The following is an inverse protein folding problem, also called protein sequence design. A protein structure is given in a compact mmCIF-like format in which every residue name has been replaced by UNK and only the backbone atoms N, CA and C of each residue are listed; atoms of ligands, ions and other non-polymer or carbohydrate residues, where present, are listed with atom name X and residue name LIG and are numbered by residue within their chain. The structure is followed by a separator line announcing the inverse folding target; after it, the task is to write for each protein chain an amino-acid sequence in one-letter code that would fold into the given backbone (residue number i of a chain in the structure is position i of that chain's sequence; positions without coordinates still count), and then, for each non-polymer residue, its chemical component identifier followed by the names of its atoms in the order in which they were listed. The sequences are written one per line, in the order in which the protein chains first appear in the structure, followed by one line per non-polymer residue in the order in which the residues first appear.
data_IF_133060253445
#
_entry.id   IF_133060253445
#
_cell.length_a   1.000
_cell.length_b   1.000
_cell.length_c   1.000
_cell.angle_alpha   90.00
_cell.angle_beta   90.00
_cell.angle_gamma   90.00
#
_symmetry.space_group_name_H-M   'P 1'
#
loop_
_entity.id
_entity.type
_entity.pdbx_description
1 polymer ?
#
# COMPACT_ATOMS: atom_id res chain seq x y z
N UNK A 1 -15.26 -1.45 -6.34
CA UNK A 1 -14.55 -2.65 -6.24
C UNK A 1 -14.10 -3.11 -4.47
N UNK A 2 -14.39 -3.90 -3.49
CA UNK A 2 -13.48 -3.77 -2.24
C UNK A 2 -12.00 -4.65 -2.78
N UNK A 3 -11.01 -4.22 -2.31
CA UNK A 3 -9.92 -4.57 -1.79
C UNK A 3 -9.76 -6.15 -2.02
N UNK A 4 -11.09 -6.83 -1.07
CA UNK A 4 -10.73 -8.38 -0.99
C UNK A 4 -12.20 -8.88 -2.01
N UNK A 5 -12.44 -8.04 -2.68
CA UNK A 5 -13.25 -8.59 -3.68
C UNK A 5 -12.48 -9.12 -5.11
N UNK A 6 -11.68 -7.61 -5.25
CA UNK A 6 -10.65 -7.55 -6.45
C UNK A 6 -9.41 -8.77 -6.15
N UNK A 7 -8.98 -9.35 -4.59
CA UNK A 7 -8.14 -10.05 -4.13
C UNK A 7 -8.64 -11.53 -4.90
N UNK A 8 -10.64 -11.48 -4.06
CA UNK A 8 -10.87 -13.14 -5.12
C UNK A 8 -11.60 -13.24 -6.06
N UNK A 9 -11.24 -12.07 -6.80
CA UNK A 9 -11.47 -11.88 -8.14
C UNK A 9 -10.38 -12.37 -9.08
N UNK A 10 -9.10 -11.85 -8.84
CA UNK A 10 -7.76 -12.47 -9.05
C UNK A 10 -7.59 -13.70 -8.88
N UNK A 11 -7.80 -14.21 -7.44
CA UNK A 11 -7.46 -15.71 -7.08
C UNK A 11 -8.79 -16.35 -7.84
N UNK A 12 -9.36 -16.42 -7.95
CA UNK A 12 -10.29 -16.77 -8.84
C UNK A 12 -10.17 -17.26 -10.23
N UNK A 13 -9.55 -16.24 -10.87
CA UNK A 13 -9.20 -15.77 -12.04
C UNK A 13 -7.60 -16.56 -12.46
N UNK A 14 -6.62 -16.46 -11.20
CA UNK A 14 -5.59 -17.06 -11.53
C UNK A 14 -5.72 -19.08 -11.11
N UNK A 15 -7.14 -19.15 -10.70
CA UNK A 15 -7.14 -20.66 -10.25
C UNK A 15 -8.15 -21.21 -11.53
N UNK A 16 -8.51 -20.26 -12.21
CA UNK A 16 -9.15 -21.27 -13.54
C UNK A 16 -8.18 -20.83 -14.63
N UNK A 17 -7.15 -20.29 -14.67
CA UNK A 17 -6.34 -20.17 -15.67
C UNK A 17 -4.97 -21.02 -15.45
N UNK A 18 -4.19 -21.75 -14.41
CA UNK A 18 -3.04 -21.73 -14.07
C UNK A 18 -2.70 -23.47 -13.54
N UNK A 19 -1.54 -24.04 -13.87
CA UNK A 19 -0.50 -24.81 -13.33
C UNK A 19 -0.37 -24.27 -12.00
N UNK A 20 1.24 -25.07 -11.79
CA UNK A 20 1.00 -24.81 -9.84
C UNK A 20 0.95 -23.94 -8.77
N UNK A 21 1.56 -22.64 -9.59
CA UNK A 21 2.42 -21.57 -8.60
C UNK A 21 1.31 -20.54 -8.49
N UNK A 22 0.16 -20.53 -9.51
CA UNK A 22 -0.95 -19.50 -9.31
C UNK A 22 -2.50 -20.11 -8.50
N UNK A 23 -2.31 -21.52 -8.28
CA UNK A 23 -2.89 -21.87 -7.31
C UNK A 23 -2.74 -21.81 -5.92
N UNK A 24 -1.32 -21.86 -5.65
CA UNK A 24 -0.75 -21.23 -4.25
C UNK A 24 -0.98 -20.30 -3.79
N UNK A 25 -1.12 -18.97 -4.67
CA UNK A 25 -2.08 -18.06 -4.81
C UNK A 25 -3.33 -17.85 -4.06
N UNK A 26 -4.13 -18.23 -4.83
CA UNK A 26 -5.47 -18.40 -4.47
C UNK A 26 -5.61 -18.94 -3.24
N UNK A 27 -4.85 -20.17 -2.72
CA UNK A 27 -4.58 -21.10 -1.49
C UNK A 27 -4.09 -19.92 -0.45
N UNK A 28 -3.39 -18.98 -0.10
CA UNK A 28 -2.60 -18.14 0.58
C UNK A 28 -3.67 -16.86 1.29
N UNK A 29 -4.68 -16.47 -0.37
CA UNK A 29 -5.32 -15.99 -0.06
C UNK A 29 -6.79 -16.41 0.36
N UNK A 30 -6.96 -17.16 0.10
CA UNK A 30 -8.22 -17.70 0.81
C UNK A 30 -7.81 -19.04 1.93
N UNK A 31 -6.88 -18.93 2.43
CA UNK A 31 -6.83 -19.57 3.81
C UNK A 31 -7.38 -18.70 5.16
N UNK A 32 -7.96 -19.77 5.82
CA UNK A 32 -8.20 -19.10 6.78
C UNK A 32 -7.84 -18.00 7.94
N UNK A 33 -6.58 -18.47 8.06
CA UNK A 33 -6.17 -17.50 9.25
C UNK A 33 -5.13 -16.83 8.71
N UNK A 34 -4.85 -16.44 7.15
CA UNK A 34 -4.05 -15.34 6.69
C UNK A 34 -5.11 -14.01 6.98
N UNK A 35 -6.75 -14.41 6.41
CA UNK A 35 -8.14 -13.53 6.28
C UNK A 35 -7.80 -12.68 7.07
N UNK A 36 -8.02 -12.72 8.76
CA UNK A 36 -8.13 -11.82 9.47
C UNK A 36 -7.02 -10.67 9.75
N UNK A 37 -5.76 -11.64 9.42
CA UNK A 37 -4.44 -10.49 9.34
C UNK A 37 -4.52 -9.44 8.15
N UNK A 38 -4.94 -10.01 7.37
CA UNK A 38 -5.05 -8.80 6.01
C UNK A 38 -6.09 -7.77 6.09
N UNK A 39 -7.31 -7.76 6.83
CA UNK A 39 -8.44 -7.42 7.01
C UNK A 39 -8.05 -6.48 8.15
N UNK A 40 -7.33 -6.82 9.33
CA UNK A 40 -6.67 -5.70 10.94
C UNK A 40 -5.50 -5.21 10.15
N UNK A 41 -4.69 -5.83 9.09
CA UNK A 41 -3.25 -5.03 8.43
C UNK A 41 -4.21 -3.42 7.49
N UNK A 42 -4.96 -3.85 6.70
CA UNK A 42 -5.92 -3.13 5.71
C UNK A 42 -6.22 -1.80 6.47
N UNK A 43 -7.45 -2.32 7.15
CA UNK A 43 -7.78 -1.33 8.20
C UNK A 43 -7.06 -0.34 9.13
N UNK A 44 -6.02 -0.76 10.00
CA UNK A 44 -5.27 -0.01 9.93
C UNK A 44 -4.21 1.01 9.57
N UNK A 45 -3.78 0.26 7.73
CA UNK A 45 -3.39 1.08 7.14
C UNK A 45 -3.87 2.45 6.66
N UNK A 46 -5.34 2.13 6.46
CA UNK A 46 -6.31 2.72 5.85
C UNK A 46 -6.58 4.16 7.06
N UNK A 47 -6.64 3.91 8.18
CA UNK A 47 -7.00 4.55 9.13
C UNK A 47 -5.86 5.51 9.79
N UNK A 48 -4.36 5.15 9.89
CA UNK A 48 -3.13 5.95 9.66
C UNK A 48 -2.81 6.82 8.49
N UNK A 49 -2.83 6.38 7.32
CA UNK A 49 -2.94 7.05 6.08
C UNK A 49 -4.29 8.17 5.69
N UNK A 50 -5.44 8.35 6.27
CA UNK A 50 -6.21 9.34 6.69
C UNK A 50 -5.88 9.95 7.65
N UNK A 51 -5.16 9.93 8.97
CA UNK A 51 -4.82 10.70 9.68
C UNK A 51 -3.43 11.42 9.10
N UNK A 52 -2.45 10.62 8.35
CA UNK A 52 -1.49 11.53 7.90
C UNK A 52 -1.69 12.62 6.89
N UNK A 53 -3.04 12.35 6.65
CA UNK A 53 -3.27 13.04 4.99
C UNK A 53 -4.24 14.53 5.88
N UNK A 54 -4.59 14.72 6.99
CA UNK A 54 -5.14 15.67 7.33
C UNK A 54 -3.82 16.75 8.65
N UNK A 55 -2.82 15.85 8.45
CA UNK A 55 -1.23 16.38 9.32
C UNK A 55 -0.99 17.48 9.06
N UNK A 56 -1.24 18.48 7.72
CA UNK A 56 -1.18 19.58 7.66
C UNK A 56 -2.04 20.34 6.98
N UNK A 57 -3.33 20.21 7.60
CA UNK A 57 -4.50 20.74 6.75
C UNK A 57 -4.89 21.65 8.55
N UNK A 58 -4.20 21.86 9.10
CA UNK A 58 -4.73 22.69 10.58
C UNK A 58 -5.60 24.13 9.93
N UNK A 59 -4.46 24.89 9.29
CA UNK A 59 -5.04 26.25 9.03
C UNK A 59 -5.92 26.05 8.02
N UNK A 60 -6.06 25.46 7.04
CA UNK A 60 -7.20 25.12 5.71
C UNK A 60 -8.67 25.44 5.98
N UNK A 61 -9.59 25.45 5.66
CA UNK A 61 -10.79 25.49 5.47
C UNK A 61 -11.04 24.15 5.45
N UNK A 62 -12.67 23.54 5.50
CA UNK A 62 -12.82 22.38 5.63
C UNK A 62 -12.89 21.59 3.89
N UNK A 63 -13.15 22.44 3.25
CA UNK A 63 -13.19 22.00 1.89
C UNK A 63 -11.59 21.78 1.07
N UNK A 64 -10.73 22.77 1.11
CA UNK A 64 -9.42 22.76 1.27
C UNK A 64 -8.94 21.56 1.61
N UNK A 65 -8.87 21.11 2.95
CA UNK A 65 -8.24 20.78 3.56
C UNK A 65 -8.95 18.83 3.12
N UNK A 66 -10.27 19.20 2.94
CA UNK A 66 -10.53 17.93 2.14
C UNK A 66 -10.21 17.22 0.85
N UNK A 67 -10.04 18.45 0.57
CA UNK A 67 -9.52 18.71 -1.15
C UNK A 67 -7.53 18.10 -1.33
N UNK A 68 -7.55 18.42 -0.47
CA UNK A 68 -5.50 18.54 0.39
C UNK A 68 -5.11 17.01 0.45
N UNK A 69 -6.13 16.74 1.48
CA UNK A 69 -6.13 15.05 1.96
C UNK A 69 -6.63 14.12 1.37
N UNK A 70 -7.54 14.29 0.13
CA UNK A 70 -7.87 13.52 -1.34
C UNK A 70 -7.00 13.49 -1.90
N UNK A 71 -6.12 14.34 -2.35
CA UNK A 71 -5.16 14.27 -3.00
C UNK A 71 -3.48 13.61 -2.86
N UNK A 72 -3.80 13.69 -1.40
CA UNK A 72 -3.12 13.06 -1.28
C UNK A 72 -2.60 11.43 -0.57
N UNK A 73 -3.68 11.15 -0.56
CA UNK A 73 -4.69 10.08 -0.46
C UNK A 73 -4.50 9.27 -1.76
N UNK A 74 -4.38 9.62 -2.96
CA UNK A 74 -5.11 9.42 -4.10
C UNK A 74 -3.50 9.35 -5.22
N UNK A 75 -2.71 8.49 -5.18
CA UNK A 75 -1.12 8.63 -5.64
C UNK A 75 -0.61 9.63 -4.83
N UNK A 76 -0.19 10.17 -4.02
CA UNK A 76 -0.08 11.00 -2.93
C UNK A 76 0.85 10.55 -1.81
N UNK A 77 1.24 11.57 -1.01
CA UNK A 77 2.53 10.85 0.08
C UNK A 77 1.68 10.34 0.93
N UNK A 78 0.51 10.36 1.43
CA UNK A 78 -0.38 9.58 2.10
C UNK A 78 -0.74 8.47 1.87
N UNK A 79 -1.08 8.13 0.49
CA UNK A 79 -0.68 6.68 -0.08
C UNK A 79 0.31 5.79 -0.36
N UNK A 80 1.45 6.90 -1.09
CA UNK A 80 3.03 6.27 -0.58
C UNK A 80 2.89 5.48 0.56
N UNK A 81 2.78 6.03 1.69
CA UNK A 81 2.64 5.63 3.17
C UNK A 81 2.05 4.34 3.72
N UNK A 82 0.42 4.28 2.48
CA UNK A 82 -0.47 3.81 3.08
C UNK A 82 0.20 2.48 2.52
N UNK A 83 0.71 2.25 1.23
CA UNK A 83 1.08 1.27 0.60
C UNK A 83 2.35 0.53 0.86
N UNK A 84 3.59 1.24 1.30
CA UNK A 84 4.65 1.13 2.20
C UNK A 84 4.17 0.00 3.65
N UNK A 85 3.32 0.70 4.31
CA UNK A 85 3.30 0.61 5.72
C UNK A 85 2.22 -0.95 5.91
N UNK A 86 1.01 -1.08 5.29
CA UNK A 86 0.08 -2.29 4.49
C UNK A 86 1.33 -3.55 4.30
N UNK A 87 1.74 -3.39 3.26
CA UNK A 87 3.13 -4.07 3.08
C UNK A 87 4.07 -4.69 3.88
N UNK A 88 4.29 -3.66 4.97
CA UNK A 88 5.48 -4.13 5.83
C UNK A 88 4.62 -5.02 7.00
N UNK A 89 3.44 -4.67 7.05
CA UNK A 89 2.34 -6.03 8.25
C UNK A 89 2.66 -7.01 7.18
N UNK A 90 2.47 -6.65 5.88
CA UNK A 90 2.24 -8.32 5.81
C UNK A 90 3.89 -8.92 5.24
N UNK A 91 4.73 -8.14 5.58
CA UNK A 91 6.16 -8.67 5.03
C UNK A 91 6.72 -9.32 6.28
N UNK A 92 5.90 -8.49 7.52
CA UNK A 92 5.99 -9.08 8.67
C UNK A 92 5.41 -11.07 9.33
N UNK A 93 4.06 -10.27 9.26
CA UNK A 93 3.18 -11.43 9.55
C UNK A 93 3.05 -12.91 8.75
N UNK A 94 3.30 -12.56 7.06
CA UNK A 94 3.20 -13.56 6.32
C UNK A 94 4.51 -14.42 5.62
N UNK A 95 5.63 -13.22 5.74
CA UNK A 95 6.78 -13.37 4.70
C UNK A 95 6.76 -12.74 3.26
N UNK A 96 8.11 -13.29 2.87
CA UNK A 96 8.37 -12.48 1.72
C UNK A 96 7.35 -12.79 0.40
N UNK A 97 7.17 -13.88 0.35
CA UNK A 97 6.72 -14.78 -0.75
C UNK A 97 5.28 -14.04 -0.87
N UNK A 98 4.41 -14.66 0.53
CA UNK A 98 3.10 -14.69 0.60
C UNK A 98 2.52 -12.61 0.53
N UNK A 99 2.96 -12.08 1.44
CA UNK A 99 3.34 -10.88 0.98
C UNK A 99 3.10 -10.19 -0.27
N UNK A 100 4.45 -10.45 -1.23
CA UNK A 100 4.56 -10.43 -2.27
C UNK A 100 3.55 -10.27 -3.08
N UNK A 101 2.64 -11.72 -3.26
CA UNK A 101 1.91 -12.62 -4.15
C UNK A 101 0.25 -11.66 -3.59
N UNK A 102 0.14 -11.80 -2.29
CA UNK A 102 -1.38 -11.10 -2.01
C UNK A 102 -0.90 -9.74 -2.11
N UNK A 103 0.19 -8.57 -2.30
CA UNK A 103 -0.10 -7.25 -2.85
C UNK A 103 0.22 -7.26 -4.57
N UNK A 104 0.69 -7.96 -5.10
CA UNK A 104 0.92 -7.76 -6.54
C UNK A 104 -0.09 -8.36 -7.28
N UNK A 105 -0.91 -9.37 -6.68
CA UNK A 105 -2.36 -9.78 -7.00
C UNK A 105 -3.33 -8.43 -6.85
N UNK A 106 -3.33 -7.75 -5.99
CA UNK A 106 -4.21 -6.18 -5.60
C UNK A 106 -4.12 -5.49 -6.49
N UNK A 107 -2.45 -5.32 -7.40
CA UNK A 107 -2.36 -4.26 -8.22
C UNK A 107 -2.78 -4.76 -9.95
N UNK A 108 -2.56 -6.15 -9.92
CA UNK A 108 -3.01 -6.68 -11.17
C UNK A 108 -5.00 -6.62 -11.56
N UNK A 109 -5.35 -6.47 -11.07
CA UNK A 109 -7.42 -6.30 -10.91
C UNK A 109 -7.18 -4.67 -11.05
N UNK A 110 -6.34 -3.57 -10.69
CA UNK A 110 -6.80 -2.20 -10.57
C UNK A 110 -6.29 -1.72 -11.91
N UNK A 111 -5.26 -1.97 -11.98
CA UNK A 111 -4.84 -0.69 -13.48
C UNK A 111 -3.42 -0.92 -14.05
N UNK A 112 -3.57 -2.51 -13.95
CA UNK A 112 -2.09 -3.08 -14.52
C UNK A 112 -1.01 -2.11 -15.57
N UNK A 113 -0.25 -1.87 -14.85
CA UNK A 113 0.63 -0.91 -15.78
C UNK A 113 0.51 0.99 -15.94
N UNK A 114 -0.19 1.30 -15.07
CA UNK A 114 -0.65 2.73 -14.89
C UNK A 114 -0.01 3.51 -13.85
N UNK A 115 0.72 4.58 -13.95
CA UNK A 115 2.07 4.86 -12.69
C UNK A 115 0.96 5.30 -11.74
N UNK A 116 -0.23 4.92 -11.23
CA UNK A 116 -0.04 4.66 -9.59
C UNK A 116 0.05 2.85 -9.17
N UNK A 117 0.11 2.17 -10.21
CA UNK A 117 -0.06 0.90 -9.99
C UNK A 117 1.52 0.52 -9.69
N UNK A 118 2.63 1.37 -10.44
CA UNK A 118 3.62 1.09 -10.39
C UNK A 118 4.15 2.30 -9.22
N UNK A 119 3.70 3.08 -8.80
CA UNK A 119 4.02 3.49 -7.54
C UNK A 119 3.62 2.87 -6.85
N UNK A 120 2.75 2.17 -6.74
CA UNK A 120 2.22 0.94 -5.53
C UNK A 120 3.16 -0.55 -5.43
N UNK A 121 3.12 -0.66 -6.43
CA UNK A 121 3.89 -1.82 -6.37
C UNK A 121 6.00 -1.82 -6.01
N UNK A 122 6.28 -0.13 -6.34
CA UNK A 122 7.57 0.48 -5.52
C UNK A 122 7.55 0.40 -4.20
N UNK A 123 6.52 1.11 -3.90
CA UNK A 123 6.23 1.51 -2.06
C UNK A 123 6.27 0.13 -1.80
N UNK A 124 5.32 -1.11 -1.85
CA UNK A 124 4.72 -2.53 -1.70
C UNK A 124 6.31 -3.05 -1.44
N UNK A 125 7.16 -3.30 -2.33
CA UNK A 125 8.56 -4.09 -2.67
C UNK A 125 9.38 -3.13 -0.51
N UNK A 126 8.99 -1.99 -0.77
CA UNK A 126 9.83 -1.47 0.23
C UNK A 126 9.71 -2.34 1.53
N UNK A 127 7.87 -1.61 1.53
CA UNK A 127 7.19 -2.43 2.85
C UNK A 127 7.47 -3.79 3.01
N UNK A 128 7.48 -4.51 2.04
CA UNK A 128 7.72 -6.37 2.52
C UNK A 128 9.28 -5.70 2.94
N UNK A 129 10.23 -5.22 2.41
CA UNK A 129 11.62 -5.36 2.73
C UNK A 129 11.91 -5.04 4.49
N UNK A 130 10.83 -3.99 5.15
CA UNK A 130 11.04 -3.34 6.03
C UNK A 130 10.08 -4.67 7.09
N UNK A 131 9.16 -5.21 6.63
CA UNK A 131 8.62 -6.13 7.19
C UNK A 131 9.19 -7.23 7.93
N UNK A 132 9.86 -7.85 6.51
CA UNK A 132 10.93 -9.18 6.47
C UNK A 132 11.99 -8.91 7.71
N UNK A 133 12.56 -7.82 7.56
CA UNK A 133 13.05 -7.45 8.33
C UNK A 133 13.17 -7.25 10.20
N UNK A 134 12.01 -6.68 10.31
CA UNK A 134 11.49 -6.63 11.40
C UNK A 134 10.00 -7.43 11.72
N UNK A 135 10.67 -8.92 12.06
CA UNK A 135 9.84 -10.12 12.38
C UNK A 135 9.00 -9.51 13.97
N UNK A 136 9.81 -9.04 14.80
CA UNK A 136 8.91 -8.78 15.99
C UNK A 136 8.93 -7.87 16.10
N UNK A 137 8.57 -7.01 15.29
CA UNK A 137 7.98 -5.00 15.19
C UNK A 137 6.92 -4.88 15.62
N UNK A 138 6.59 -3.73 16.18
CA UNK A 138 5.17 -3.62 16.91
C UNK A 138 4.49 -2.67 15.13
N UNK A 139 3.29 -2.78 15.35
CA UNK A 139 2.45 -1.84 14.59
C UNK A 139 2.87 -0.34 14.36
N UNK A 140 3.61 -0.07 15.35
CA UNK A 140 3.98 1.28 15.24
C UNK A 140 5.32 1.44 15.28
N UNK A 141 6.36 0.31 15.55
CA UNK A 141 7.78 0.56 15.02
C UNK A 141 7.80 0.36 12.99
N UNK A 142 6.79 -0.25 12.83
CA UNK A 142 6.67 -0.41 11.08
C UNK A 142 6.00 0.82 10.99
N UNK A 143 5.23 1.60 11.42
CA UNK A 143 4.76 3.43 10.88
C UNK A 143 6.06 4.47 11.08
N UNK A 144 6.73 3.94 11.99
CA UNK A 144 8.27 4.62 12.23
C UNK A 144 9.36 4.65 11.08
N UNK A 145 9.21 2.99 10.44
CA UNK A 145 10.09 2.43 9.87
C UNK A 145 9.67 3.11 8.34
N UNK A 146 8.45 3.01 8.19
CA UNK A 146 7.95 3.23 7.07
C UNK A 146 8.03 5.32 6.60
N UNK A 147 7.54 5.63 8.10
CA UNK A 147 7.75 7.00 7.63
C UNK A 147 9.23 7.90 7.44
N UNK A 148 10.08 6.67 8.33
CA UNK A 148 11.68 7.14 8.04
C UNK A 148 12.25 6.78 6.53
N UNK A 149 11.57 5.66 5.83
CA UNK A 149 11.48 5.16 4.32
C UNK A 149 11.11 6.84 3.57
N UNK A 150 10.27 7.00 3.65
CA UNK A 150 9.34 8.46 3.38
C UNK A 150 10.43 9.58 3.36
N UNK A 151 10.67 9.81 4.46
CA UNK A 151 11.41 10.82 4.73
C UNK A 151 12.63 11.22 4.28
N UNK A 152 13.40 9.58 4.19
CA UNK A 152 14.49 9.53 3.32
C UNK A 152 14.65 9.55 1.47
N UNK A 153 12.74 9.83 1.06
CA UNK A 153 12.85 9.60 0.02
C UNK A 153 13.43 8.51 -0.77
N UNK A 154 13.00 7.24 -0.32
CA UNK A 154 12.62 6.03 -0.54
C UNK A 154 11.42 5.91 -1.17
N UNK A 155 9.99 5.99 -0.74
CA UNK A 155 9.11 6.20 -1.59
C UNK A 155 8.88 6.95 -2.51
N UNK A 156 7.76 6.58 -3.43
CA UNK A 156 7.53 7.01 -5.04
C UNK A 156 6.43 7.61 -4.59
N UNK A 157 5.53 8.92 -5.10
CA UNK A 157 4.30 9.59 -5.90
C UNK A 157 4.22 9.54 -6.99
N UNK A 158 2.73 9.69 -7.58
CA UNK A 158 2.92 10.02 -9.21
C UNK A 158 2.74 12.04 -9.04
N UNK A 159 3.86 12.32 -9.81
CA UNK A 159 3.62 13.67 -10.18
C UNK A 159 2.72 13.75 -11.45
N UNK A 160 1.62 14.11 -11.36
CA UNK A 160 0.27 14.83 -12.12
C UNK A 160 0.55 15.87 -12.73
N UNK A 161 1.18 16.47 -12.26
CA UNK A 161 1.71 18.13 -12.94
C UNK A 161 2.83 17.82 -14.50
N UNK A 162 3.49 17.09 -13.77
CA UNK A 162 4.95 16.98 -14.52
C UNK A 162 4.52 15.34 -15.89
N UNK A 163 3.15 15.42 -16.37
CA UNK A 163 2.91 14.40 -16.78
C UNK A 163 2.60 12.85 -16.29
N UNK A 164 2.67 12.67 -15.32
CA UNK A 164 2.04 11.55 -14.21
C UNK A 164 3.28 10.52 -14.11
N UNK A 165 4.11 10.91 -13.75
CA UNK A 165 6.15 10.56 -13.68
C UNK A 165 6.10 10.07 -11.98
N UNK A 166 6.86 9.01 -11.63
CA UNK A 166 7.13 8.94 -10.24
C UNK A 166 8.33 9.32 -9.80
N UNK A 167 8.35 10.37 -8.83
CA UNK A 167 9.08 10.76 -8.18
C UNK A 167 9.29 10.68 -6.66
N UNK A 168 10.24 10.71 -6.18
CA UNK A 168 11.20 10.72 -5.13
C UNK A 168 10.05 11.78 -4.05
N UNK A 169 9.64 11.28 -2.66
CA UNK A 169 8.93 12.46 -1.82
C UNK A 169 9.77 12.29 -0.55
N UNK A 170 10.07 13.52 -0.18
CA UNK A 170 10.17 13.55 1.47
C UNK A 170 9.24 14.39 2.26
N UNK A 171 8.26 15.27 1.51
CA UNK A 171 6.99 16.08 2.09
C UNK A 171 5.87 15.53 1.62
N UNK A 172 5.34 15.12 3.15
CA UNK A 172 3.57 15.12 3.58
C UNK A 172 2.83 16.27 2.55
N UNK A 173 3.32 17.67 2.23
CA UNK A 173 2.71 18.37 1.40
C UNK A 173 3.10 17.98 -0.18
N UNK A 174 2.10 17.93 -1.23
CA UNK A 174 1.91 17.63 -2.30
C UNK A 174 1.60 18.78 -2.99
N UNK A 175 2.12 19.15 -4.22
CA UNK A 175 1.58 20.38 -4.93
C UNK A 175 1.47 21.76 -4.91
N UNK A 176 2.50 22.27 -3.87
CA UNK A 176 2.29 23.63 -4.15
C UNK A 176 3.47 24.38 -5.43
#
# INVERSE_FOLDING_TARGET
MSFMDDLIEAANGLLRHAGTNAHEAGAIVLNATSLPKLLAARKEALRWSRNVSYAFTAEMDEEEAEETASASRNAGPADALRHCYLSAMLGRDLGYEDALLVLTTHEMNAEWGSPASRMDLFNNAIGIEIGVRSKTASDGDLQEATMNAFLQGRLRVVDKANGNVLVPTKSLTFGR
#
